data_IF_495443738198
#
_entry.id   IF_495443738198
#
_cell.length_a   1.000
_cell.length_b   1.000
_cell.length_c   1.000
_cell.angle_alpha   90.00
_cell.angle_beta   90.00
_cell.angle_gamma   90.00
#
_symmetry.space_group_name_H-M   'P 1'
#
loop_
_entity.id
_entity.type
_entity.pdbx_description
1 polymer ?
#
# COMPACT_ATOMS: atom_id res chain seq x y z
N UNK A 1 3.99 7.76 21.17
CA UNK A 1 3.04 8.20 20.14
C UNK A 1 2.53 9.54 20.35
N UNK A 2 3.21 10.25 21.41
CA UNK A 2 3.00 11.61 21.56
C UNK A 2 3.97 12.43 20.60
N UNK A 3 5.06 11.89 20.45
CA UNK A 3 6.11 12.44 19.88
C UNK A 3 6.05 12.63 18.19
N UNK A 4 4.87 11.87 17.88
CA UNK A 4 4.60 11.99 16.39
C UNK A 4 4.09 13.00 15.42
N UNK A 5 3.32 13.85 16.63
CA UNK A 5 2.36 15.03 16.23
C UNK A 5 3.73 16.06 16.41
N UNK A 6 4.94 15.78 16.29
CA UNK A 6 6.16 16.60 16.86
C UNK A 6 7.10 16.83 15.44
N UNK A 7 6.98 15.29 14.98
CA UNK A 7 7.77 14.92 13.95
C UNK A 7 7.39 14.25 12.86
N UNK A 8 7.01 15.75 12.01
CA UNK A 8 6.19 15.68 10.67
C UNK A 8 6.66 15.06 9.60
N UNK A 9 7.96 15.04 9.32
CA UNK A 9 9.05 14.74 8.39
C UNK A 9 8.93 13.41 8.70
N UNK A 10 9.67 12.75 9.80
CA UNK A 10 9.73 11.27 9.99
C UNK A 10 8.18 11.04 9.42
N UNK A 11 7.16 11.29 9.87
CA UNK A 11 5.74 10.94 9.73
C UNK A 11 5.44 10.75 8.29
N UNK A 12 5.99 11.93 7.27
CA UNK A 12 6.13 11.74 6.09
C UNK A 12 6.57 10.97 4.84
N UNK A 13 7.93 10.24 5.70
CA UNK A 13 8.57 9.43 4.95
C UNK A 13 7.89 8.10 5.28
N UNK A 14 7.63 8.22 6.64
CA UNK A 14 7.09 6.62 6.82
C UNK A 14 5.68 6.28 5.29
N UNK A 15 4.69 7.35 6.02
CA UNK A 15 3.86 7.60 4.21
C UNK A 15 4.46 7.28 3.26
N UNK A 16 5.17 7.94 2.78
CA UNK A 16 5.91 7.74 1.83
C UNK A 16 7.05 6.35 1.42
N UNK A 17 7.37 6.09 2.20
CA UNK A 17 7.70 4.28 1.87
C UNK A 17 6.35 3.14 1.75
N UNK A 18 5.48 3.44 2.30
CA UNK A 18 4.19 2.26 2.50
C UNK A 18 3.36 3.04 0.72
N UNK A 19 3.34 4.29 0.88
CA UNK A 19 3.14 4.44 -0.98
C UNK A 19 4.28 4.63 -1.75
N UNK A 20 5.39 4.12 -1.49
CA UNK A 20 6.08 3.93 -2.80
C UNK A 20 6.33 2.51 -3.08
N UNK A 21 6.17 1.55 -2.12
CA UNK A 21 5.93 0.01 -2.13
C UNK A 21 5.32 -0.46 -2.84
N UNK A 22 4.03 0.30 -2.65
CA UNK A 22 2.79 0.16 -2.78
C UNK A 22 2.54 -2.01 -2.88
N UNK A 23 2.09 -2.33 -1.72
CA UNK A 23 2.89 -3.86 -1.06
C UNK A 23 1.07 -4.79 -1.41
N UNK A 24 -0.14 -3.81 -1.53
CA UNK A 24 -0.95 -4.78 -2.10
C UNK A 24 -1.66 -3.82 -2.97
N UNK A 25 -1.15 -3.91 -4.68
CA UNK A 25 -1.27 -2.93 -5.18
C UNK A 25 -2.91 -4.10 -5.93
N UNK A 26 -3.41 -4.91 -5.90
CA UNK A 26 -4.23 -5.67 -6.34
C UNK A 26 -5.56 -5.28 -5.24
N UNK A 27 -5.22 -4.80 -4.03
CA UNK A 27 -5.88 -4.95 -2.32
C UNK A 27 -6.23 -6.67 -1.86
N UNK A 28 -7.37 -6.81 -1.45
CA UNK A 28 -8.16 -7.98 -1.13
C UNK A 28 -9.45 -8.24 -2.13
N UNK A 29 -9.60 -9.15 -2.07
CA UNK A 29 -11.10 -9.27 -3.11
C UNK A 29 -11.95 -8.83 -2.55
N UNK A 30 -12.99 -8.39 -3.19
CA UNK A 30 -14.10 -7.83 -2.16
C UNK A 30 -15.58 -8.48 -3.12
N UNK A 31 -16.83 -8.87 -2.36
CA UNK A 31 -17.66 -9.61 -3.12
C UNK A 31 -19.03 -8.21 -2.70
N UNK A 32 -20.22 -8.51 -4.20
CA UNK A 32 -21.22 -7.60 -2.80
C UNK A 32 -22.13 -9.13 -1.82
N UNK A 33 -22.71 -7.95 -0.82
CA UNK A 33 -23.60 -8.78 0.15
C UNK A 33 -24.71 -8.84 -0.79
N UNK A 34 -25.23 -8.20 -1.48
CA UNK A 34 -26.56 -8.83 -2.73
C UNK A 34 -26.21 -7.89 -3.75
N UNK A 35 -27.48 -8.30 -5.00
CA UNK A 35 -27.33 -7.82 -5.62
C UNK A 35 -27.41 -6.38 -5.66
N UNK A 36 -27.01 -5.28 -6.09
CA UNK A 36 -27.12 -4.28 -6.28
C UNK A 36 -26.38 -3.44 -7.70
N UNK A 37 -27.13 -1.97 -7.59
CA UNK A 37 -27.19 -1.24 -9.15
C UNK A 37 -26.26 -0.03 -8.77
N UNK A 38 -25.08 -0.07 -9.39
CA UNK A 38 -24.00 0.74 -8.92
C UNK A 38 -24.03 1.59 -10.29
N UNK A 39 -24.17 2.58 -9.99
CA UNK A 39 -24.33 3.54 -11.42
C UNK A 39 -25.22 3.46 -12.10
N UNK A 40 -24.65 3.03 -13.71
CA UNK A 40 -25.54 2.16 -14.42
C UNK A 40 -25.18 0.74 -15.01
N UNK A 41 -24.18 0.09 -14.07
CA UNK A 41 -24.70 -1.18 -13.55
C UNK A 41 -24.88 -2.16 -12.97
N UNK A 42 -25.57 -3.24 -13.24
CA UNK A 42 -25.96 -4.45 -12.20
C UNK A 42 -24.94 -4.88 -11.59
N UNK A 43 -24.87 -5.31 -10.67
CA UNK A 43 -23.82 -6.24 -10.21
C UNK A 43 -25.01 -7.54 -9.64
N UNK A 44 -24.75 -8.45 -9.60
CA UNK A 44 -25.10 -9.88 -8.88
C UNK A 44 -24.22 -10.47 -7.60
N UNK A 45 -25.14 -10.48 -6.93
CA UNK A 45 -24.03 -11.45 -5.37
C UNK A 45 -23.07 -12.23 -5.56
N UNK A 46 -22.83 -13.14 -6.44
CA UNK A 46 -21.68 -13.78 -6.85
C UNK A 46 -20.46 -13.55 -7.50
N UNK A 47 -20.24 -12.05 -7.97
CA UNK A 47 -19.52 -11.54 -8.83
C UNK A 47 -18.53 -11.64 -7.61
N UNK A 48 -17.24 -12.05 -7.37
CA UNK A 48 -15.59 -11.75 -6.60
C UNK A 48 -15.28 -10.21 -7.19
N UNK A 49 -14.89 -9.70 -7.25
CA UNK A 49 -14.11 -8.82 -7.79
C UNK A 49 -12.74 -9.13 -7.52
N UNK A 50 -11.99 -9.81 -8.64
CA UNK A 50 -10.73 -9.72 -8.50
C UNK A 50 -10.03 -8.77 -9.34
N UNK A 51 -9.12 -7.70 -8.82
CA UNK A 51 -8.27 -6.71 -9.52
C UNK A 51 -7.32 -7.41 -10.72
N UNK A 52 -7.31 -7.80 -11.83
CA UNK A 52 -6.41 -8.12 -12.74
C UNK A 52 -6.44 -6.94 -13.90
N UNK A 53 -4.88 -6.92 -14.31
CA UNK A 53 -4.72 -6.16 -16.10
C UNK A 53 -3.74 -7.47 -16.35
N UNK A 54 -3.70 -7.97 -17.18
CA UNK A 54 -4.61 -7.36 -18.73
C UNK A 54 -4.39 -8.52 -20.07
N UNK A 55 -5.26 -8.40 -20.84
CA UNK A 55 -5.33 -8.86 -22.20
C UNK A 55 -5.95 -10.34 -22.65
N UNK A 56 -6.75 -9.95 -23.21
CA UNK A 56 -7.37 -11.30 -24.20
C UNK A 56 -8.34 -12.01 -24.03
N UNK A 57 -9.68 -11.47 -24.32
CA UNK A 57 -10.94 -12.07 -25.12
C UNK A 57 -11.17 -13.28 -24.21
N UNK A 58 -12.30 -13.32 -23.24
CA UNK A 58 -13.59 -14.00 -23.08
C UNK A 58 -14.20 -13.68 -21.97
N UNK A 59 -15.86 -13.47 -21.99
CA UNK A 59 -16.58 -13.17 -21.44
C UNK A 59 -17.13 -13.41 -20.33
N UNK A 60 -16.45 -12.73 -19.24
CA UNK A 60 -16.71 -12.79 -17.93
C UNK A 60 -17.00 -11.35 -17.23
N UNK A 61 -17.77 -10.98 -17.05
CA UNK A 61 -18.14 -9.70 -16.37
C UNK A 61 -17.51 -9.24 -15.05
N UNK A 62 -16.95 -8.97 -15.20
CA UNK A 62 -15.62 -8.29 -14.15
C UNK A 62 -16.50 -6.89 -14.12
N UNK A 63 -17.24 -6.73 -13.40
CA UNK A 63 -17.77 -4.90 -12.72
C UNK A 63 -16.34 -4.25 -12.70
N UNK A 64 -15.46 -4.29 -13.56
CA UNK A 64 -14.19 -3.19 -13.34
C UNK A 64 -14.88 -1.86 -12.92
N UNK A 65 -15.06 -1.24 -11.78
CA UNK A 65 -15.31 0.21 -11.34
C UNK A 65 -13.99 0.74 -11.73
N UNK A 66 -13.49 0.98 -13.66
CA UNK A 66 -12.75 1.84 -13.64
C UNK A 66 -13.29 3.50 -13.38
N UNK A 67 -13.12 3.67 -11.89
CA UNK A 67 -12.90 5.54 -11.80
C UNK A 67 -12.17 6.15 -12.56
N UNK A 68 -12.69 6.20 -13.16
CA UNK A 68 -12.22 7.37 -14.68
C UNK A 68 -11.69 9.23 -13.89
N UNK A 69 -10.84 9.30 -13.63
CA UNK A 69 -10.00 10.31 -13.28
C UNK A 69 -10.71 11.91 -13.49
N UNK A 70 -11.40 12.36 -12.37
CA UNK A 70 -11.12 13.51 -11.24
C UNK A 70 -11.98 13.58 -10.30
N UNK A 71 -11.71 15.06 -9.62
CA UNK A 71 -11.76 15.29 -7.94
C UNK A 71 -11.04 13.66 -7.28
N UNK A 72 -9.88 14.50 -6.69
CA UNK A 72 -9.60 15.08 -5.79
C UNK A 72 -8.29 15.21 -5.83
N UNK A 73 -7.61 15.78 -6.02
CA UNK A 73 -6.03 16.51 -5.90
C UNK A 73 -6.23 17.17 -4.40
N UNK A 74 -5.21 16.85 -3.42
CA UNK A 74 -5.18 17.47 -2.39
C UNK A 74 -5.10 16.82 -0.75
N UNK A 75 -6.00 16.09 -0.54
CA UNK A 75 -5.97 14.66 0.49
C UNK A 75 -6.20 13.21 0.67
N UNK A 76 -6.34 12.69 -0.39
CA UNK A 76 -6.50 11.10 -0.48
C UNK A 76 -5.45 10.20 -1.02
N UNK A 77 -4.41 10.64 -1.05
CA UNK A 77 -3.13 9.65 -1.19
C UNK A 77 -2.72 8.93 0.19
N UNK A 78 -3.48 8.95 1.01
CA UNK A 78 -3.03 8.64 2.14
C UNK A 78 -3.40 7.09 2.38
N UNK A 79 -4.50 6.81 1.57
CA UNK A 79 -4.99 5.73 1.80
C UNK A 79 -5.11 4.39 1.48
N UNK A 80 -3.82 4.44 0.28
CA UNK A 80 -3.82 2.83 -0.55
C UNK A 80 -3.19 1.69 0.24
N UNK A 81 -2.78 1.97 1.33
CA UNK A 81 -2.01 0.54 2.09
C UNK A 81 -2.98 -0.28 2.60
N UNK A 82 -4.46 0.43 3.46
CA UNK A 82 -4.58 -0.32 4.54
C UNK A 82 -6.39 -0.40 3.94
N UNK A 83 -7.25 -0.30 3.05
CA UNK A 83 -7.82 0.08 2.06
C UNK A 83 -8.93 1.02 2.83
N UNK A 84 -10.19 1.56 2.13
CA UNK A 84 -11.05 2.19 2.30
C UNK A 84 -12.45 1.63 3.02
N UNK A 85 -13.24 2.03 3.77
CA UNK A 85 -14.44 1.46 4.05
C UNK A 85 -14.59 0.48 5.37
N UNK A 86 -15.94 -0.36 5.33
CA UNK A 86 -15.75 -1.14 6.40
C UNK A 86 -14.92 -2.58 6.41
N UNK A 87 -14.32 -2.29 5.75
CA UNK A 87 -13.17 -3.43 5.91
C UNK A 87 -11.96 -2.69 5.98
N UNK A 88 -11.65 -1.90 6.31
CA UNK A 88 -10.27 -0.67 6.13
C UNK A 88 -9.67 -1.68 7.32
N UNK A 89 -8.06 -1.92 7.21
CA UNK A 89 -7.40 -2.93 7.77
C UNK A 89 -7.52 -2.39 9.74
N UNK A 90 -8.30 -3.39 10.17
CA UNK A 90 -7.89 -3.56 11.50
C UNK A 90 -6.90 -2.98 12.49
N UNK A 91 -5.74 -3.61 11.87
CA UNK A 91 -4.49 -3.37 12.02
C UNK A 91 -3.58 -2.05 11.96
N UNK A 92 -4.50 -1.55 11.50
CA UNK A 92 -4.18 0.07 10.66
C UNK A 92 -3.09 0.79 11.90
N UNK A 93 -4.06 1.04 13.08
CA UNK A 93 -3.60 1.62 14.28
C UNK A 93 -2.60 1.26 14.94
N UNK A 94 -2.01 -0.69 14.57
CA UNK A 94 -1.00 -0.75 15.21
C UNK A 94 -0.23 -1.12 14.33
N UNK A 95 -0.52 -1.36 13.15
CA UNK A 95 0.95 -1.19 12.24
C UNK A 95 1.56 0.24 11.89
N UNK A 96 0.73 1.31 12.30
CA UNK A 96 1.07 2.38 11.95
C UNK A 96 2.51 3.24 13.03
N UNK A 97 1.71 2.22 14.24
CA UNK A 97 2.73 2.83 15.69
C UNK A 97 3.74 1.70 15.52
N UNK A 98 3.77 0.66 15.43
CA UNK A 98 4.85 -0.11 15.18
C UNK A 98 5.98 0.08 13.92
N UNK A 99 5.66 0.12 12.89
CA UNK A 99 6.48 0.95 12.06
C UNK A 99 7.40 2.37 12.55
N UNK A 100 6.18 3.42 12.99
CA UNK A 100 7.31 4.78 13.08
C UNK A 100 7.96 4.21 14.89
N UNK A 101 7.81 3.42 15.69
CA UNK A 101 8.45 2.95 16.71
C UNK A 101 9.69 2.38 16.23
N UNK A 102 10.09 1.35 15.30
CA UNK A 102 10.79 0.68 14.81
C UNK A 102 11.65 1.70 14.29
N UNK A 103 11.36 2.10 13.29
CA UNK A 103 12.06 2.67 12.63
C UNK A 103 12.90 4.14 13.08
N UNK A 104 12.05 4.96 14.01
CA UNK A 104 12.39 5.87 15.15
C UNK A 104 13.91 5.39 15.68
N UNK A 105 13.47 3.85 16.48
CA UNK A 105 14.02 3.86 17.46
C UNK A 105 15.73 3.18 16.79
N UNK A 106 15.49 2.30 15.79
CA UNK A 106 16.56 1.88 14.67
C UNK A 106 17.09 3.26 14.39
N UNK A 107 16.85 4.32 13.99
CA UNK A 107 17.64 5.81 13.41
C UNK A 107 17.86 6.59 14.62
N UNK A 108 17.85 6.45 15.57
CA UNK A 108 17.94 7.32 16.90
C UNK A 108 18.95 6.11 17.41
N UNK A 109 19.75 5.27 17.42
CA UNK A 109 20.61 4.53 18.09
C UNK A 109 21.69 3.90 16.77
N UNK A 110 21.21 3.52 15.51
CA UNK A 110 22.23 3.37 14.51
C UNK A 110 22.37 4.02 13.26
N UNK A 111 23.43 4.31 12.76
CA UNK A 111 24.03 5.17 11.22
C UNK A 111 23.79 3.71 9.81
N UNK A 112 22.65 3.78 9.43
CA UNK A 112 23.03 2.76 8.39
C UNK A 112 23.43 2.92 7.39
N UNK A 113 24.50 2.15 6.88
CA UNK A 113 25.54 2.46 5.83
C UNK A 113 25.01 1.06 4.78
N UNK A 114 24.73 1.40 3.49
CA UNK A 114 24.67 -0.11 2.72
C UNK A 114 26.21 -0.39 2.24
N UNK A 115 26.24 -1.68 2.00
CA UNK A 115 27.40 -2.48 1.61
C UNK A 115 27.86 -1.95 0.37
N UNK A 116 26.99 -1.46 -0.55
CA UNK A 116 26.69 -1.30 -2.06
C UNK A 116 26.67 0.46 -1.98
N UNK A 117 27.15 0.86 -3.09
CA UNK A 117 27.12 2.33 -3.52
C UNK A 117 25.28 2.64 -3.73
N UNK A 118 25.24 3.49 -3.15
CA UNK A 118 24.04 3.84 -3.46
C UNK A 118 23.18 3.64 -4.81
N UNK A 119 23.83 4.48 -5.74
CA UNK A 119 23.12 4.74 -6.97
C UNK A 119 22.93 2.78 -7.89
N UNK A 120 23.79 2.02 -6.93
CA UNK A 120 23.73 0.59 -7.34
C UNK A 120 22.77 -0.13 -6.99
N UNK A 121 22.16 0.52 -6.02
CA UNK A 121 20.61 -0.29 -5.07
C UNK A 121 19.54 -0.16 -6.31
N UNK A 122 18.64 -1.17 -6.63
CA UNK A 122 17.95 -1.23 -7.67
C UNK A 122 16.85 -1.17 -6.43
N UNK A 123 16.11 -0.55 -6.37
CA UNK A 123 14.55 -0.29 -5.87
C UNK A 123 13.28 -0.81 -6.42
N UNK A 124 13.49 -1.16 -7.51
CA UNK A 124 12.45 -1.69 -8.20
C UNK A 124 11.95 -3.03 -7.19
N UNK A 125 10.61 -3.25 -7.19
CA UNK A 125 9.63 -4.64 -6.24
C UNK A 125 9.46 -5.38 -7.32
N UNK A 126 9.82 -6.40 -6.93
CA UNK A 126 9.70 -7.93 -7.25
C UNK A 126 8.37 -8.37 -7.21
N UNK A 127 7.54 -7.72 -8.29
CA UNK A 127 6.00 -7.73 -8.28
C UNK A 127 5.64 -9.27 -8.55
N UNK A 128 5.05 -9.49 -7.24
CA UNK A 128 3.96 -11.02 -7.47
C UNK A 128 3.18 -10.74 -7.46
N UNK A 129 1.77 -11.95 -7.85
CA UNK A 129 0.47 -11.81 -7.78
C UNK A 129 -0.11 -11.28 -6.44
N UNK A 130 0.05 -11.16 -5.39
CA UNK A 130 -0.37 -10.81 -4.43
C UNK A 130 0.56 -9.80 -3.66
N UNK A 131 1.84 -9.99 -3.38
CA UNK A 131 2.10 -8.11 -2.53
C UNK A 131 3.74 -8.01 -4.03
N UNK A 132 3.73 -6.87 -3.35
CA UNK A 132 5.32 -5.79 -3.79
C UNK A 132 6.09 -6.13 -2.98
N UNK A 133 6.75 -7.12 -3.22
CA UNK A 133 8.46 -7.62 -2.40
C UNK A 133 9.68 -6.63 -2.61
N UNK A 134 10.50 -6.11 -1.64
CA UNK A 134 11.56 -5.93 -2.47
C UNK A 134 12.60 -6.86 -2.51
N UNK A 135 13.57 -6.17 -3.55
CA UNK A 135 14.58 -7.43 -3.66
C UNK A 135 15.44 -7.62 -2.18
N UNK A 136 16.48 -8.48 -1.70
CA UNK A 136 16.94 -8.59 -0.58
C UNK A 136 18.33 -7.50 -1.23
N UNK A 137 18.73 -7.05 0.08
CA UNK A 137 19.81 -6.39 0.31
C UNK A 137 20.26 -6.11 1.57
N UNK A 138 21.60 -6.32 1.45
CA UNK A 138 22.70 -5.82 2.66
C UNK A 138 22.76 -4.19 3.03
N UNK A 139 22.96 -4.39 4.51
CA UNK A 139 22.49 -3.20 5.36
C UNK A 139 23.41 -3.00 6.37
N UNK A 140 24.58 -2.55 6.96
CA UNK A 140 25.35 -2.49 8.05
C UNK A 140 24.89 -1.36 8.75
N UNK A 141 24.57 -1.95 10.03
CA UNK A 141 24.06 -1.00 11.53
C UNK A 141 25.00 -0.68 11.91
N UNK A 142 25.50 0.57 12.16
CA UNK A 142 27.00 1.39 13.13
C UNK A 142 26.00 2.02 14.41
N UNK A 143 26.70 1.46 15.84
CA UNK A 143 25.95 2.14 16.67
C UNK A 143 26.48 3.61 16.46
N UNK A 144 26.00 4.40 17.05
CA UNK A 144 25.80 6.28 17.05
C UNK A 144 26.64 6.52 17.96
#
# INVERSE_FOLDING_TARGET
>A
MADRSQMPYTDAVVHEIQRFIDFLPFNVPRSVIKDTKFRDYFIPKVCSTVSEKRHNLLQTITCTIHFTSKILHCHLTFYYFLLAGKRICAGEGLARMEIFIFLTAILQNFTLKPTVHHKDIDISPIVSTLANMPRPYEVSFLPR
#
